data_IF_660716675092
#
_entry.id   IF_660716675092
#
_cell.length_a   1.000
_cell.length_b   1.000
_cell.length_c   1.000
_cell.angle_alpha   90.00
_cell.angle_beta   90.00
_cell.angle_gamma   90.00
#
_symmetry.space_group_name_H-M   'P 1'
#
loop_
_entity.id
_entity.type
_entity.pdbx_description
1 polymer ?
#
# COMPACT_ATOMS: atom_id res chain seq x y z
N UNK A 1 2.67 24.95 -2.48
CA UNK A 1 2.88 23.82 -2.89
C UNK A 1 4.40 23.40 -3.68
N UNK A 2 4.65 21.95 -2.36
CA UNK A 2 6.09 21.56 -3.60
C UNK A 2 6.26 20.96 -5.04
N UNK A 3 6.17 21.34 -5.68
CA UNK A 3 6.35 21.27 -7.05
C UNK A 3 8.07 20.94 -7.23
N UNK A 4 8.91 19.77 -6.64
CA UNK A 4 9.80 19.29 -7.45
C UNK A 4 9.70 19.24 -8.29
N UNK A 5 10.64 19.99 -9.64
CA UNK A 5 10.50 19.51 -11.18
C UNK A 5 10.96 17.94 -10.97
N UNK A 6 9.88 17.23 -11.95
CA UNK A 6 10.47 15.87 -11.94
C UNK A 6 11.44 15.61 -12.99
N UNK A 7 12.39 14.82 -12.67
CA UNK A 7 13.13 14.35 -13.41
C UNK A 7 13.49 13.03 -13.36
N UNK A 8 14.19 12.51 -14.81
CA UNK A 8 14.52 11.12 -15.35
C UNK A 8 14.69 9.82 -13.93
N UNK A 9 15.28 10.78 -12.83
CA UNK A 9 15.76 9.73 -12.06
C UNK A 9 14.45 9.18 -11.03
N UNK A 10 13.70 9.98 -11.17
CA UNK A 10 12.23 10.17 -10.61
C UNK A 10 11.03 8.45 -11.77
N UNK A 11 11.08 8.46 -12.53
CA UNK A 11 10.92 7.60 -13.06
C UNK A 11 10.17 6.08 -13.19
N UNK A 12 11.76 5.49 -11.89
CA UNK A 12 11.01 4.45 -11.21
C UNK A 12 10.30 4.44 -10.00
N UNK A 13 10.15 5.31 -9.39
CA UNK A 13 9.10 5.58 -8.41
C UNK A 13 7.85 5.92 -8.90
N UNK A 14 8.03 6.90 -10.23
CA UNK A 14 6.62 6.98 -10.85
C UNK A 14 5.77 6.21 -11.01
N UNK A 15 6.69 4.95 -11.82
CA UNK A 15 6.36 3.67 -12.37
C UNK A 15 5.76 2.84 -11.04
N UNK A 16 6.48 2.78 -10.00
CA UNK A 16 6.05 2.35 -8.71
C UNK A 16 4.53 2.84 -8.29
N UNK A 17 4.35 3.72 -8.17
CA UNK A 17 2.99 4.92 -7.90
C UNK A 17 2.42 3.85 -8.84
N UNK A 18 2.35 4.23 -9.63
CA UNK A 18 1.17 3.43 -11.14
C UNK A 18 0.94 2.51 -10.67
N UNK A 19 1.83 1.32 -10.43
CA UNK A 19 1.27 0.01 -10.07
C UNK A 19 0.69 -0.02 -8.55
N UNK A 20 0.88 0.42 -7.80
CA UNK A 20 0.91 0.56 -6.57
C UNK A 20 -1.06 1.50 -6.38
N UNK A 21 -1.09 2.02 -7.36
CA UNK A 21 -2.44 2.27 -7.72
C UNK A 21 -3.50 1.36 -8.36
N UNK A 22 -2.84 0.88 -9.52
CA UNK A 22 -3.45 -0.30 -10.21
C UNK A 22 -3.44 -1.17 -8.75
N UNK A 23 -2.67 -1.63 -8.56
CA UNK A 23 -2.72 -2.86 -6.99
C UNK A 23 -3.98 -2.34 -6.15
N UNK A 24 -4.19 -1.35 -5.70
CA UNK A 24 -4.99 -0.84 -4.75
C UNK A 24 -6.13 -1.11 -5.31
N UNK A 25 -6.35 -0.39 -6.11
CA UNK A 25 -7.75 -0.47 -6.76
C UNK A 25 -8.54 -1.97 -7.39
N UNK A 26 -7.47 -2.53 -7.67
CA UNK A 26 -7.96 -3.77 -7.66
C UNK A 26 -8.40 -4.38 -6.59
N UNK A 27 -7.68 -4.45 -5.73
CA UNK A 27 -8.18 -4.65 -3.76
C UNK A 27 -8.95 -4.06 -3.22
N UNK A 28 -10.01 -3.21 -3.66
CA UNK A 28 -10.20 -1.92 -2.92
C UNK A 28 -11.36 -2.80 -2.12
N UNK A 29 -12.10 -3.18 -2.21
CA UNK A 29 -13.48 -4.17 -1.94
C UNK A 29 -12.72 -4.69 -0.40
N UNK A 30 -11.51 -4.80 -0.09
CA UNK A 30 -10.75 -5.53 1.30
C UNK A 30 -11.33 -4.30 2.15
N UNK A 31 -11.05 -3.15 2.21
CA UNK A 31 -11.69 -1.97 2.90
C UNK A 31 -12.99 -2.22 3.40
N UNK A 32 -14.26 -2.54 2.77
CA UNK A 32 -15.35 -2.84 3.22
C UNK A 32 -15.59 -4.10 3.61
N UNK A 33 -14.93 -4.88 3.26
CA UNK A 33 -14.73 -6.77 3.58
C UNK A 33 -13.27 -6.83 4.09
N UNK A 34 -12.97 -6.46 5.64
CA UNK A 34 -11.83 -6.73 6.36
C UNK A 34 -11.58 -7.85 6.09
N UNK A 35 -12.33 -9.19 6.36
CA UNK A 35 -12.02 -10.83 6.42
C UNK A 35 -11.80 -11.74 4.83
N UNK A 36 -12.38 -11.12 3.93
CA UNK A 36 -12.26 -11.43 2.82
C UNK A 36 -10.68 -11.37 2.37
N UNK A 37 -10.72 -12.11 1.33
CA UNK A 37 -9.27 -12.41 0.33
C UNK A 37 -9.59 -12.41 -1.05
N UNK A 38 -8.60 -10.89 -1.60
CA UNK A 38 -8.65 -11.22 -2.87
C UNK A 38 -7.24 -12.00 -3.65
N UNK A 39 -7.78 -12.63 -5.12
CA UNK A 39 -6.49 -12.76 -5.82
C UNK A 39 -6.30 -12.05 -6.88
N UNK A 40 -5.36 -11.33 -7.06
CA UNK A 40 -5.09 -10.27 -8.04
C UNK A 40 -3.46 -10.77 -8.40
N UNK A 41 -3.39 -10.68 -9.65
CA UNK A 41 -1.50 -10.78 -10.05
C UNK A 41 -0.99 -12.22 -9.22
N UNK A 42 -1.78 -12.92 -9.69
CA UNK A 42 -1.15 -14.77 -9.30
C UNK A 42 -0.89 -14.46 -7.53
N UNK A 43 -1.30 -13.39 -6.87
CA UNK A 43 -0.86 -13.46 -5.18
C UNK A 43 -2.25 -13.05 -4.67
N UNK A 44 -2.99 -14.06 -3.69
CA UNK A 44 -3.72 -13.47 -2.76
C UNK A 44 -3.25 -12.38 -1.39
N UNK A 45 -4.33 -11.39 -1.92
CA UNK A 45 -4.12 -10.50 -1.32
C UNK A 45 -5.61 -10.36 0.04
N UNK A 46 -5.11 -9.48 1.35
CA UNK A 46 -5.79 -9.28 2.66
C UNK A 46 -5.73 -8.09 2.62
N UNK A 47 -6.95 -7.93 3.80
CA UNK A 47 -6.73 -6.37 4.26
C UNK A 47 -5.74 -5.64 4.66
N UNK A 48 -4.78 -6.10 5.59
CA UNK A 48 -3.50 -5.73 5.70
C UNK A 48 -2.31 -5.66 5.03
N UNK A 49 -2.83 -5.89 3.85
CA UNK A 49 -1.83 -5.69 2.52
C UNK A 49 -2.26 -4.30 1.90
N UNK A 50 -3.65 -4.36 1.27
CA UNK A 50 -4.05 -2.85 1.27
C UNK A 50 -3.93 -1.90 2.37
N UNK A 51 -3.47 -2.22 3.58
CA UNK A 51 -2.63 -0.73 4.00
C UNK A 51 -1.49 -0.36 3.94
N UNK A 52 -0.82 -1.63 3.90
CA UNK A 52 0.86 -1.43 3.45
C UNK A 52 0.86 -1.05 2.38
N UNK A 53 0.00 -1.02 0.90
CA UNK A 53 0.14 -0.67 -0.33
C UNK A 53 0.27 0.73 -0.13
N UNK A 54 -1.16 1.19 0.28
CA UNK A 54 -1.75 2.55 0.96
C UNK A 54 -0.45 3.18 1.53
N UNK A 55 -0.11 2.76 2.53
CA UNK A 55 0.75 3.30 3.23
C UNK A 55 2.53 3.38 2.29
N UNK A 56 2.70 2.54 1.42
CA UNK A 56 3.94 2.63 0.64
C UNK A 56 3.59 3.84 -0.48
N UNK A 57 2.25 4.09 -1.46
CA UNK A 57 2.08 4.83 -1.93
C UNK A 57 1.62 6.40 -1.18
N UNK A 58 1.69 6.36 0.12
CA UNK A 58 1.86 7.58 0.56
C UNK A 58 3.19 8.06 0.24
N UNK A 59 4.04 7.38 0.61
CA UNK A 59 5.38 7.97 1.27
C UNK A 59 6.30 8.43 0.13
N UNK A 60 5.93 7.23 -0.96
CA UNK A 60 6.42 7.43 -2.47
C UNK A 60 5.29 9.02 -3.15
N UNK A 61 4.98 9.25 -2.88
CA UNK A 61 3.86 10.20 -3.30
C UNK A 61 4.20 11.73 -2.43
N UNK A 62 4.95 11.72 -1.04
CA UNK A 62 5.30 12.73 -0.58
C UNK A 62 6.29 14.18 -1.21
N UNK A 63 7.63 13.09 -1.86
CA UNK A 63 8.45 14.34 -3.06
C UNK A 63 7.58 14.68 -4.04
N UNK A 64 6.40 14.33 -4.57
CA UNK A 64 5.61 14.80 -5.26
C UNK A 64 4.47 16.14 -5.20
N UNK A 65 4.48 16.60 -3.85
CA UNK A 65 3.39 17.60 -3.73
C UNK A 65 2.32 17.16 -2.93
N UNK A 66 1.96 15.77 -3.06
CA UNK A 66 0.37 15.18 -2.39
C UNK A 66 0.52 15.42 -0.96
N UNK A 67 -0.20 16.54 -0.42
CA UNK A 67 -0.66 16.27 1.07
C UNK A 67 -1.70 15.35 0.60
N UNK A 68 -1.78 14.43 2.21
CA UNK A 68 -2.68 13.56 2.50
C UNK A 68 -2.65 14.03 3.71
N UNK A 69 -3.31 15.32 4.21
CA UNK A 69 -3.84 15.61 5.51
C UNK A 69 -4.39 14.65 6.23
N UNK A 70 -4.17 13.97 7.20
CA UNK A 70 -4.77 13.53 8.58
C UNK A 70 -4.22 12.02 7.80
N UNK A 71 -3.02 11.37 6.98
CA UNK A 71 -2.69 10.09 7.08
C UNK A 71 -2.33 9.42 7.99
N UNK A 72 -1.50 10.58 9.03
CA UNK A 72 -0.88 9.56 10.40
C UNK A 72 -2.53 9.32 11.69
N UNK A 73 -3.59 9.84 11.19
CA UNK A 73 -4.26 9.47 12.22
C UNK A 73 -5.25 8.13 11.71
N UNK A 74 -5.76 8.58 9.75
CA UNK A 74 -5.82 7.60 9.32
C UNK A 74 -5.11 5.51 9.74
N UNK A 75 -3.53 6.24 9.58
CA UNK A 75 -2.79 5.15 9.62
C UNK A 75 -2.86 4.54 10.67
N UNK A 76 -2.94 5.23 12.73
CA UNK A 76 -3.08 5.39 13.56
C UNK A 76 -4.55 4.03 13.76
N UNK A 77 -5.61 4.68 13.52
CA UNK A 77 -6.64 3.96 13.13
C UNK A 77 -6.43 2.73 12.76
N UNK A 78 -6.12 2.50 11.22
CA UNK A 78 -5.89 1.28 10.84
C UNK A 78 -5.56 0.08 11.45
N UNK A 79 -4.18 0.18 12.23
CA UNK A 79 -3.41 0.10 13.36
C UNK A 79 -4.05 -0.79 14.31
N UNK A 80 -4.99 0.29 14.82
CA UNK A 80 -5.56 -0.39 15.93
C UNK A 80 -6.91 -1.44 15.23
N UNK A 81 -7.77 -1.13 14.05
CA UNK A 81 -8.65 -1.87 13.21
C UNK A 81 -7.59 -3.22 13.19
N UNK A 82 -6.84 -3.34 12.69
CA UNK A 82 -5.59 -4.75 12.40
C UNK A 82 -5.49 -5.19 14.22
N UNK A 83 -5.32 -4.49 14.78
CA UNK A 83 -5.32 -5.33 16.19
C UNK A 83 -6.43 -5.90 16.96
N UNK A 84 -7.36 -5.15 16.44
CA UNK A 84 -8.83 -5.41 17.04
C UNK A 84 -9.27 -6.84 16.21
N UNK A 85 -8.99 -7.13 15.47
CA UNK A 85 -9.01 -7.95 14.11
C UNK A 85 -7.95 -9.05 14.09
N UNK A 86 -7.21 -8.96 15.09
CA UNK A 86 -6.12 -10.21 15.23
C UNK A 86 -5.59 -9.98 13.71
N UNK A 87 -5.83 -8.75 13.04
CA UNK A 87 -4.52 -9.31 12.18
C UNK A 87 -3.13 -9.20 12.16
N UNK A 88 -2.25 -9.65 11.54
CA UNK A 88 -0.56 -9.26 11.41
C UNK A 88 -1.03 -7.83 10.83
N UNK A 89 0.33 -6.99 11.62
CA UNK A 89 0.40 -5.78 10.12
C UNK A 89 1.48 -6.80 9.83
N UNK A 90 1.33 -6.24 8.28
CA UNK A 90 2.33 -6.87 7.02
C UNK A 90 3.97 -6.37 7.43
N UNK A 91 4.32 -7.36 7.95
CA UNK A 91 5.91 -7.53 8.18
C UNK A 91 6.22 -7.35 6.61
N UNK A 92 7.28 -6.51 6.25
CA UNK A 92 8.03 -6.51 4.87
C UNK A 92 8.64 -7.82 4.24
N UNK A 93 8.15 -8.73 4.82
CA UNK A 93 8.58 -10.21 4.21
C UNK A 93 8.29 -10.16 2.22
N UNK A 94 8.52 -8.89 1.59
CA UNK A 94 8.84 -8.83 0.32
C UNK A 94 10.43 -9.87 -0.35
N UNK A 95 10.02 -11.09 0.59
CA UNK A 95 10.96 -12.04 0.39
C UNK A 95 11.15 -13.11 1.12
N UNK A 96 10.16 -14.03 0.60
CA UNK A 96 9.89 -15.44 0.31
C UNK A 96 9.07 -16.19 -0.86
N UNK A 97 9.75 -16.05 -1.65
CA UNK A 97 9.47 -16.33 -2.76
C UNK A 97 11.15 -16.33 -3.53
N UNK A 98 11.50 -16.71 -3.54
CA UNK A 98 13.15 -17.48 -3.88
C UNK A 98 13.31 -18.76 -3.06
N UNK A 99 13.30 -19.80 -4.04
CA UNK A 99 13.68 -21.25 -4.20
C UNK A 99 12.50 -21.99 -3.22
N UNK A 100 11.36 -22.52 -3.90
CA UNK A 100 11.45 -23.93 -3.56
C UNK A 100 11.27 -24.39 -5.52
N UNK A 101 11.69 -25.29 -6.12
CA UNK A 101 11.69 -26.13 -6.82
C UNK A 101 12.78 -26.77 -6.94
#
# INVERSE_FOLDING_TARGET
MNNQPIHAEDLPRLTRLQELCKTINAIEHLANAKHDKVVYAGRIWRYADLVYLAYEYYVLAIPYGLKIDNFSQWLAAEQAILKQFNLPWPVATLNAATDEA
#
